data_IF_100701231225
#
_entry.id   IF_100701231225
#
_cell.length_a   1.000
_cell.length_b   1.000
_cell.length_c   1.000
_cell.angle_alpha   90.00
_cell.angle_beta   90.00
_cell.angle_gamma   90.00
#
_symmetry.space_group_name_H-M   'P 1'
#
loop_
_entity.id
_entity.type
_entity.pdbx_description
1 polymer ?
#
# COMPACT_ATOMS: atom_id res chain seq x y z
N UNK A 1 25.34 0.90 -12.77
CA UNK A 1 26.03 2.18 -11.82
C UNK A 1 24.95 2.56 -10.64
N UNK A 2 24.00 2.83 -10.53
CA UNK A 2 23.24 3.37 -9.35
C UNK A 2 22.53 2.82 -8.15
N UNK A 3 22.38 1.30 -8.97
CA UNK A 3 23.11 0.35 -7.31
C UNK A 3 24.01 0.46 -6.58
N UNK A 4 25.25 0.45 -7.42
CA UNK A 4 26.25 0.64 -6.37
C UNK A 4 26.81 1.85 -6.25
N UNK A 5 26.60 2.74 -6.33
CA UNK A 5 26.28 4.83 -6.05
C UNK A 5 25.52 4.94 -5.37
N UNK A 6 24.51 4.28 -5.17
CA UNK A 6 22.98 4.74 -4.82
C UNK A 6 22.72 5.97 -5.33
N UNK A 7 22.76 6.61 -6.55
CA UNK A 7 22.96 7.60 -7.15
C UNK A 7 21.74 7.69 -8.54
N UNK A 8 20.80 8.29 -8.54
CA UNK A 8 19.97 8.51 -10.09
C UNK A 8 20.47 9.72 -10.70
N UNK A 9 20.79 9.53 -11.81
CA UNK A 9 20.57 10.66 -12.56
C UNK A 9 19.60 11.83 -12.68
N UNK A 10 19.82 12.92 -12.06
CA UNK A 10 18.28 14.54 -11.98
C UNK A 10 17.14 13.98 -12.73
N UNK A 11 17.27 13.96 -14.23
CA UNK A 11 16.87 13.65 -14.83
C UNK A 11 15.42 12.52 -14.96
N UNK A 12 16.06 11.69 -14.24
CA UNK A 12 14.95 10.84 -14.46
C UNK A 12 13.91 10.52 -13.61
N UNK A 13 14.60 11.51 -12.15
CA UNK A 13 13.47 11.27 -11.45
C UNK A 13 12.14 12.90 -11.85
N UNK A 14 12.32 13.46 -12.67
CA UNK A 14 11.33 14.18 -13.71
C UNK A 14 9.83 12.96 -13.70
N UNK A 15 8.77 13.70 -13.52
CA UNK A 15 7.78 13.36 -13.36
C UNK A 15 6.75 14.06 -14.48
N UNK A 16 5.87 13.35 -15.26
CA UNK A 16 4.03 14.11 -15.67
C UNK A 16 3.27 13.97 -14.47
N UNK A 17 2.68 14.70 -14.34
CA UNK A 17 1.79 14.80 -13.55
C UNK A 17 0.48 14.79 -14.41
N UNK A 18 -0.21 13.78 -14.14
CA UNK A 18 -1.61 13.47 -14.69
C UNK A 18 -2.99 13.40 -14.29
N UNK A 19 -3.84 13.71 -14.55
CA UNK A 19 -5.40 13.92 -13.74
C UNK A 19 -6.18 13.20 -14.04
N UNK A 20 -6.47 11.71 -13.32
CA UNK A 20 -7.38 11.12 -13.55
C UNK A 20 -8.45 11.10 -13.46
N UNK A 21 -9.56 11.54 -13.34
CA UNK A 21 -11.08 11.03 -13.45
C UNK A 21 -11.29 9.81 -12.63
N UNK A 22 -12.02 10.53 -11.23
CA UNK A 22 -12.04 8.76 -10.21
C UNK A 22 -13.96 9.48 -10.57
N UNK A 23 -14.52 9.74 -10.97
CA UNK A 23 -16.25 10.26 -11.53
C UNK A 23 -16.67 10.83 -12.42
N UNK A 24 -17.24 10.41 -13.27
CA UNK A 24 -17.46 10.66 -14.88
C UNK A 24 -17.50 12.34 -15.44
N UNK A 25 -18.15 13.05 -14.34
CA UNK A 25 -18.05 14.70 -14.59
C UNK A 25 -17.25 15.23 -13.19
N UNK A 26 -15.93 15.45 -13.08
CA UNK A 26 -15.48 16.35 -11.99
C UNK A 26 -15.47 17.37 -12.13
N UNK A 27 -15.78 17.99 -10.68
CA UNK A 27 -16.11 19.62 -10.55
C UNK A 27 -15.80 20.16 -9.86
N UNK A 28 -14.61 19.17 -8.98
CA UNK A 28 -13.39 19.37 -7.76
C UNK A 28 -12.30 18.67 -7.30
N UNK A 29 -11.22 19.23 -7.16
CA UNK A 29 -10.21 18.73 -7.36
C UNK A 29 -9.79 17.28 -6.72
N UNK A 30 -10.85 16.80 -5.51
CA UNK A 30 -11.15 15.92 -4.58
C UNK A 30 -11.12 14.56 -5.74
N UNK A 31 -12.24 14.93 -6.73
CA UNK A 31 -12.93 14.12 -7.26
C UNK A 31 -11.40 13.43 -8.71
N UNK A 32 -10.33 14.41 -8.49
CA UNK A 32 -9.39 14.14 -9.56
C UNK A 32 -8.29 13.13 -8.97
N UNK A 33 -7.47 12.02 -9.48
CA UNK A 33 -6.41 11.19 -8.75
C UNK A 33 -5.16 11.94 -9.74
N UNK A 34 -4.16 12.43 -8.98
CA UNK A 34 -3.16 12.43 -9.37
C UNK A 34 -2.03 11.22 -9.89
N UNK A 35 -1.86 11.40 -10.95
CA UNK A 35 -0.91 9.93 -11.30
C UNK A 35 0.77 10.70 -11.69
N UNK A 36 1.47 10.22 -11.01
CA UNK A 36 2.75 10.53 -11.35
C UNK A 36 3.14 9.59 -12.96
N UNK A 37 3.19 9.87 -14.00
CA UNK A 37 4.12 9.28 -15.55
C UNK A 37 5.68 9.46 -15.05
N UNK A 38 6.07 8.39 -14.45
CA UNK A 38 7.75 8.46 -14.27
C UNK A 38 8.34 7.99 -15.59
N UNK A 39 9.67 8.34 -16.02
CA UNK A 39 10.51 7.84 -16.65
C UNK A 39 10.51 6.36 -17.11
N UNK A 40 10.32 5.52 -18.51
CA UNK A 40 10.46 3.79 -18.42
C UNK A 40 11.86 3.36 -17.65
N UNK A 41 12.78 4.03 -17.56
CA UNK A 41 14.07 3.91 -16.27
C UNK A 41 14.04 4.12 -15.17
N UNK A 42 13.56 4.64 -14.43
CA UNK A 42 13.03 5.06 -13.30
C UNK A 42 11.97 4.21 -12.89
N UNK A 43 10.97 3.43 -13.96
CA UNK A 43 10.47 1.97 -13.30
C UNK A 43 11.09 0.69 -13.46
N UNK A 44 11.92 0.97 -14.45
CA UNK A 44 12.77 -0.58 -14.29
C UNK A 44 13.83 -0.30 -13.52
N UNK A 45 14.07 0.21 -12.43
CA UNK A 45 14.57 0.13 -11.74
C UNK A 45 13.94 0.33 -10.53
N UNK A 46 13.19 1.24 -10.02
CA UNK A 46 11.67 0.78 -9.37
C UNK A 46 11.23 -1.32 -8.87
N UNK A 47 10.92 -1.29 -10.11
CA UNK A 47 10.90 -2.59 -10.34
C UNK A 47 12.10 -3.63 -10.27
N UNK A 48 13.28 -3.43 -10.54
CA UNK A 48 14.60 -4.31 -9.51
C UNK A 48 14.19 -4.06 -8.19
N UNK A 49 14.23 -3.01 -7.71
CA UNK A 49 13.99 -3.12 -6.49
C UNK A 49 12.87 -3.94 -5.72
N UNK A 50 11.43 -3.77 -6.41
CA UNK A 50 10.39 -4.34 -6.06
C UNK A 50 11.02 -5.69 -5.74
N UNK A 51 11.57 -6.34 -7.33
CA UNK A 51 12.02 -7.86 -6.97
C UNK A 51 12.81 -8.49 -6.10
N UNK A 52 13.94 -7.35 -5.42
CA UNK A 52 14.97 -7.46 -4.46
C UNK A 52 14.04 -7.47 -2.71
N UNK A 53 13.36 -7.26 -2.92
CA UNK A 53 12.63 -6.84 -1.45
C UNK A 53 11.07 -7.81 -1.16
N UNK A 54 10.95 -8.26 -2.62
CA UNK A 54 9.66 -8.92 -2.35
C UNK A 54 9.79 -10.51 -1.29
N UNK A 55 11.05 -11.25 -1.88
CA UNK A 55 11.51 -12.11 -0.21
C UNK A 55 11.78 -11.62 0.99
N UNK A 56 12.06 -10.40 1.11
CA UNK A 56 11.98 -10.03 2.47
C UNK A 56 10.37 -9.87 2.80
N UNK A 57 9.33 -9.69 2.48
CA UNK A 57 8.39 -8.81 2.31
C UNK A 57 7.25 -9.83 3.90
N UNK A 58 7.48 -11.12 3.99
CA UNK A 58 7.19 -12.02 4.38
C UNK A 58 7.03 -12.10 6.21
N UNK A 59 8.75 -11.36 5.93
CA UNK A 59 9.04 -11.24 7.87
C UNK A 59 8.70 -9.37 8.00
N UNK A 60 8.64 -8.73 7.25
CA UNK A 60 8.24 -7.39 6.91
C UNK A 60 7.16 -7.19 7.60
N UNK A 61 6.07 -8.06 6.84
CA UNK A 61 4.42 -7.33 6.93
C UNK A 61 3.88 -8.88 8.15
N UNK A 62 2.97 -8.17 8.63
CA UNK A 62 2.22 -9.34 9.45
C UNK A 62 1.22 -10.57 8.60
N UNK A 63 1.21 -11.73 9.15
CA UNK A 63 0.45 -12.42 8.63
C UNK A 63 -0.89 -12.19 8.34
N UNK A 64 -1.84 -11.15 8.93
CA UNK A 64 -3.19 -10.77 8.85
C UNK A 64 -3.09 -9.61 7.63
N UNK A 65 -1.87 -9.16 7.24
CA UNK A 65 -2.12 -8.21 5.91
C UNK A 65 -2.06 -9.49 4.33
N UNK A 66 -2.98 -9.04 3.99
CA UNK A 66 -3.50 -9.84 2.97
C UNK A 66 -2.93 -9.01 1.34
N UNK A 67 -3.66 -7.35 1.54
CA UNK A 67 -3.10 -7.07 0.30
C UNK A 67 -2.14 -7.04 -0.29
N UNK A 68 -1.72 -7.01 -1.45
CA UNK A 68 -0.27 -6.86 -2.25
C UNK A 68 0.97 -7.63 -1.87
N UNK A 69 0.77 -8.73 -1.11
CA UNK A 69 1.56 -9.94 -1.03
C UNK A 69 1.11 -11.33 -1.76
N UNK A 70 2.46 -11.31 -2.36
CA UNK A 70 2.20 -12.71 -3.62
C UNK A 70 1.71 -14.26 -2.84
N UNK A 71 0.64 -15.01 -2.96
CA UNK A 71 0.26 -16.15 -2.51
C UNK A 71 -0.62 -15.80 -1.17
N UNK A 72 -1.31 -14.55 -1.04
CA UNK A 72 -2.55 -14.30 0.13
C UNK A 72 -3.46 -13.87 -0.73
N UNK A 73 -4.79 -14.03 -0.84
CA UNK A 73 -6.00 -13.66 -1.39
C UNK A 73 -6.52 -12.93 -0.28
N UNK A 74 -7.79 -12.02 -1.28
CA UNK A 74 -8.93 -10.76 -0.54
C UNK A 74 -9.96 -12.03 0.41
N UNK A 75 -9.98 -13.27 -0.07
CA UNK A 75 -11.14 -14.25 -0.29
C UNK A 75 -10.58 -14.37 1.67
N UNK A 76 -9.62 -14.32 1.92
CA UNK A 76 -9.24 -15.24 3.12
C UNK A 76 -9.38 -14.26 4.52
N UNK A 77 -9.30 -13.11 4.15
CA UNK A 77 -10.16 -11.82 5.23
C UNK A 77 -11.42 -11.58 4.82
N UNK A 78 -12.13 -12.01 4.22
CA UNK A 78 -13.47 -11.85 3.97
C UNK A 78 -13.90 -13.14 5.05
N UNK A 79 -13.65 -14.07 4.99
CA UNK A 79 -14.00 -15.72 5.71
C UNK A 79 -13.44 -15.04 7.03
N UNK A 80 -12.25 -14.66 7.48
CA UNK A 80 -11.86 -14.40 9.01
C UNK A 80 -12.63 -13.08 9.38
N UNK A 81 -13.28 -11.63 8.45
CA UNK A 81 -14.34 -11.21 8.90
C UNK A 81 -15.64 -11.51 9.10
N UNK A 82 -16.20 -12.54 8.26
CA UNK A 82 -17.01 -13.27 8.70
C UNK A 82 -17.49 -14.41 9.73
N UNK A 83 -16.49 -15.03 10.39
CA UNK A 83 -16.31 -15.60 11.42
C UNK A 83 -16.04 -15.00 12.56
N UNK A 84 -15.85 -13.50 12.47
CA UNK A 84 -15.52 -12.18 13.83
C UNK A 84 -17.06 -12.02 14.02
N UNK A 85 -18.10 -11.89 13.13
CA UNK A 85 -19.41 -11.17 12.52
C UNK A 85 -20.24 -12.45 13.18
N UNK A 86 -20.23 -13.44 12.79
CA UNK A 86 -20.85 -14.33 13.31
C UNK A 86 -20.20 -15.23 14.85
N UNK A 87 -19.37 -14.52 15.44
CA UNK A 87 -18.87 -14.95 17.20
C UNK A 87 -19.88 -14.01 17.91
N UNK A 88 -19.64 -12.25 17.29
CA UNK A 88 -20.17 -11.36 17.30
C UNK A 88 -22.10 -11.79 17.72
N UNK A 89 -22.88 -12.16 16.21
CA UNK A 89 -24.21 -12.64 16.82
C UNK A 89 -24.71 -13.40 17.67
N UNK A 90 -23.51 -14.65 18.02
CA UNK A 90 -23.75 -16.08 18.80
C UNK A 90 -23.35 -15.81 20.18
N UNK A 91 -22.60 -14.61 20.74
CA UNK A 91 -22.14 -13.88 21.75
C UNK A 91 -23.13 -13.95 22.95
N UNK A 92 -23.43 -14.61 23.90
CA UNK A 92 -24.18 -14.40 25.13
C UNK A 92 -23.86 -14.51 26.40
N UNK A 93 -23.49 -12.93 27.00
CA UNK A 93 -22.48 -12.23 28.02
C UNK A 93 -22.75 -11.44 28.18
N UNK A 94 -22.65 -10.58 29.65
CA UNK A 94 -22.48 -9.21 29.40
C UNK A 94 -21.43 -8.44 29.05
N UNK A 95 -20.39 -8.89 28.09
CA UNK A 95 -19.22 -7.89 27.45
C UNK A 95 -19.67 -8.40 26.50
N UNK A 96 -19.83 -7.10 25.53
CA UNK A 96 -20.63 -7.26 23.77
C UNK A 96 -18.92 -7.05 23.12
N UNK A 97 -19.07 -7.26 22.02
CA UNK A 97 -18.21 -7.12 20.66
C UNK A 97 -18.19 -5.88 20.36
N UNK A 98 -17.03 -5.01 19.75
CA UNK A 98 -16.89 -3.71 19.13
C UNK A 98 -15.84 -4.43 17.52
N UNK A 99 -16.41 -3.81 16.42
CA UNK A 99 -15.31 -3.68 15.28
C UNK A 99 -15.25 -2.36 15.24
N UNK A 100 -14.02 -2.03 15.07
CA UNK A 100 -13.35 -0.60 14.46
C UNK A 100 -12.84 -0.68 13.16
N UNK A 101 -13.52 -0.08 12.26
CA UNK A 101 -13.40 -0.13 10.90
C UNK A 101 -12.94 1.30 10.20
N UNK A 102 -11.00 0.86 10.15
CA UNK A 102 -10.19 2.19 10.27
C UNK A 102 -10.01 2.19 8.59
N UNK A 103 -9.96 3.31 7.98
CA UNK A 103 -9.47 3.83 6.57
C UNK A 103 -8.35 5.25 7.07
N UNK A 104 -7.55 4.48 5.72
CA UNK A 104 -6.25 6.02 5.74
C UNK A 104 -6.30 6.98 4.52
N UNK A 105 -6.62 8.03 5.13
CA UNK A 105 -6.94 8.97 3.90
C UNK A 105 -5.35 9.21 3.44
N UNK A 106 -4.94 9.20 2.61
CA UNK A 106 -3.90 9.36 1.33
C UNK A 106 -2.58 8.79 1.80
N UNK A 107 -2.95 7.54 2.02
CA UNK A 107 -1.80 6.53 2.82
C UNK A 107 -0.56 6.68 2.13
N UNK A 108 -0.43 6.99 0.92
CA UNK A 108 0.61 6.91 -0.05
C UNK A 108 1.89 8.70 -0.34
N UNK A 109 0.31 9.50 -0.13
CA UNK A 109 1.18 10.92 -0.03
C UNK A 109 1.74 11.06 1.21
N UNK A 110 1.07 10.09 2.34
CA UNK A 110 1.15 10.97 3.82
C UNK A 110 2.29 9.78 4.43
N UNK A 111 2.65 9.26 3.82
CA UNK A 111 4.21 8.48 4.32
C UNK A 111 5.22 8.76 4.73
N UNK A 112 5.97 8.68 6.23
CA UNK A 112 7.08 9.30 6.63
C UNK A 112 8.23 8.67 6.13
N UNK A 113 9.19 9.09 5.46
CA UNK A 113 10.41 8.80 5.17
C UNK A 113 11.69 8.17 6.32
N UNK A 114 11.32 8.50 7.59
CA UNK A 114 11.96 8.05 8.61
C UNK A 114 11.52 6.30 9.43
N UNK A 115 10.21 6.17 8.92
CA UNK A 115 9.67 5.29 9.00
C UNK A 115 10.18 4.21 7.82
N UNK A 116 10.07 4.47 6.87
CA UNK A 116 10.62 3.48 5.84
C UNK A 116 12.06 2.89 5.64
N UNK A 117 13.13 3.86 6.12
CA UNK A 117 14.43 3.49 6.82
C UNK A 117 14.42 2.72 7.85
N UNK A 118 13.96 2.90 9.01
CA UNK A 118 13.81 2.22 10.17
C UNK A 118 12.72 0.54 9.88
N UNK A 119 12.14 0.42 8.98
CA UNK A 119 11.85 -0.56 8.71
C UNK A 119 12.75 -1.46 7.77
N UNK A 120 13.61 -0.73 6.73
CA UNK A 120 14.10 -1.43 5.39
C UNK A 120 15.82 -1.76 5.94
N UNK A 121 16.25 -0.75 6.99
CA UNK A 121 17.65 -0.71 7.49
C UNK A 121 18.21 -2.15 8.77
N UNK A 122 16.92 -2.53 9.08
CA UNK A 122 17.51 -4.27 9.48
C UNK A 122 17.50 -5.32 8.77
#
# INVERSE_FOLDING_TARGET
>A
DCFNTATLPDHLNETLIALVPKVERPMFMNQLRPISLCNTLYKVVSKILVSRLRPCMTKLVSPNQVSFVPGRQITDNIIVAQEVLHKFKNAKGKKGFIAWKIDLSKAYDRMQWPFIREVLWE
#
